data_IF_900174004539
#
_entry.id   IF_900174004539
#
_cell.length_a   1.000
_cell.length_b   1.000
_cell.length_c   1.000
_cell.angle_alpha   90.00
_cell.angle_beta   90.00
_cell.angle_gamma   90.00
#
_symmetry.space_group_name_H-M   'P 1'
#
loop_
_entity.id
_entity.type
_entity.pdbx_description
1 polymer ?
#
# COMPACT_ATOMS: atom_id res chain seq x y z
N UNK A 1 5.89 14.43 10.54
CA UNK A 1 5.98 13.88 9.40
C UNK A 1 6.63 12.16 9.90
N UNK A 2 7.13 11.96 10.93
CA UNK A 2 7.61 10.30 11.04
C UNK A 2 6.45 9.09 11.19
N UNK A 3 5.51 9.31 11.03
CA UNK A 3 4.46 8.45 11.31
C UNK A 3 4.41 7.21 9.93
N UNK A 4 4.57 7.37 9.16
CA UNK A 4 4.55 6.57 7.51
C UNK A 4 5.80 5.42 7.55
N UNK A 5 6.98 5.60 8.04
CA UNK A 5 8.00 4.69 7.91
C UNK A 5 7.56 3.55 9.03
N UNK A 6 7.38 4.14 10.23
CA UNK A 6 6.93 3.57 11.66
C UNK A 6 5.70 2.28 11.39
N UNK A 7 4.77 2.56 10.47
CA UNK A 7 3.71 1.46 9.87
C UNK A 7 4.23 0.20 8.75
N UNK A 8 5.21 0.84 8.28
CA UNK A 8 5.99 -0.21 7.77
C UNK A 8 7.01 -1.10 7.95
N UNK A 9 7.26 -0.52 9.05
CA UNK A 9 8.73 -0.98 10.10
C UNK A 9 7.89 -1.46 11.41
N UNK A 10 7.07 -1.24 11.97
CA UNK A 10 6.23 -1.84 13.23
C UNK A 10 5.26 -3.21 12.74
N UNK A 11 4.82 -2.86 12.37
CA UNK A 11 3.62 -3.62 11.61
C UNK A 11 3.57 -4.96 10.43
N UNK A 12 3.53 -6.07 10.92
CA UNK A 12 3.61 -7.32 9.64
C UNK A 12 3.06 -7.11 8.90
N UNK A 13 2.97 -5.75 7.65
CA UNK A 13 2.38 -5.25 6.49
C UNK A 13 1.72 -6.39 5.99
N UNK A 14 3.02 -7.44 5.54
CA UNK A 14 3.10 -8.40 4.74
C UNK A 14 1.51 -9.58 5.11
N UNK A 15 1.71 -9.77 6.46
CA UNK A 15 0.80 -10.76 7.46
C UNK A 15 -0.35 -10.31 7.04
N UNK A 16 -0.69 -8.89 7.71
CA UNK A 16 -2.31 -8.30 7.10
C UNK A 16 -2.56 -8.46 5.83
N UNK A 17 -1.74 -8.20 4.72
CA UNK A 17 -2.10 -8.27 3.17
C UNK A 17 -2.58 -9.30 3.23
N UNK A 18 -1.65 -10.59 3.57
CA UNK A 18 -1.89 -11.52 3.03
C UNK A 18 -3.36 -12.46 4.14
N UNK A 19 -3.79 -12.08 5.48
CA UNK A 19 -4.84 -12.19 5.61
C UNK A 19 -6.10 -11.65 4.67
N UNK A 20 -5.66 -10.29 4.61
CA UNK A 20 -6.99 -9.60 3.49
C UNK A 20 -6.71 -10.10 2.21
N UNK A 21 -6.32 -10.28 1.22
CA UNK A 21 -6.47 -11.50 0.61
C UNK A 21 -7.04 -12.73 0.46
N UNK A 22 -6.77 -13.43 1.29
CA UNK A 22 -7.82 -14.49 2.03
C UNK A 22 -8.97 -14.44 2.25
N UNK A 23 -9.48 -13.37 3.26
CA UNK A 23 -10.12 -13.00 3.23
C UNK A 23 -11.38 -12.27 1.81
N UNK A 24 -10.44 -11.47 0.90
CA UNK A 24 -10.98 -11.21 -0.32
C UNK A 24 -11.21 -12.74 -0.76
N UNK A 25 -10.86 -13.74 -0.89
CA UNK A 25 -10.87 -14.64 -1.77
C UNK A 25 -12.05 -15.47 -1.16
N UNK A 26 -12.20 -15.75 0.14
CA UNK A 26 -13.27 -16.16 0.65
C UNK A 26 -14.97 -15.51 -0.10
N UNK A 27 -14.84 -14.27 0.49
CA UNK A 27 -15.90 -13.62 -0.14
C UNK A 27 -16.13 -14.03 -1.76
N UNK A 28 -15.50 -13.76 -2.55
CA UNK A 28 -15.53 -13.95 -4.10
C UNK A 28 -15.96 -15.37 -4.23
N UNK A 29 -15.32 -16.84 -3.20
CA UNK A 29 -16.39 -17.58 -3.43
C UNK A 29 -17.69 -17.76 -3.10
N UNK A 30 -17.91 -17.37 -2.18
CA UNK A 30 -19.41 -17.44 -1.98
C UNK A 30 -20.20 -16.53 -2.65
N UNK A 31 -19.34 -15.82 -3.42
CA UNK A 31 -20.33 -15.16 -4.63
C UNK A 31 -20.47 -16.37 -5.82
N UNK A 32 -19.71 -16.73 -5.92
CA UNK A 32 -19.69 -17.67 -6.98
C UNK A 32 -20.86 -18.55 -6.58
N UNK A 33 -21.25 -18.80 -5.71
CA UNK A 33 -22.30 -19.75 -5.58
C UNK A 33 -23.84 -18.93 -5.62
N UNK A 34 -23.97 -17.82 -6.20
CA UNK A 34 -25.00 -16.79 -6.49
C UNK A 34 -25.24 -17.36 -7.40
N UNK A 35 -26.94 -17.56 -7.60
CA UNK A 35 -27.22 -17.76 -9.06
C UNK A 35 -27.60 -16.41 -10.26
N UNK A 36 -27.07 -16.49 -10.85
CA UNK A 36 -27.09 -15.42 -12.22
C UNK A 36 -25.40 -14.37 -12.41
N UNK A 37 -24.49 -15.17 -11.16
CA UNK A 37 -22.95 -14.27 -11.70
C UNK A 37 -21.93 -14.97 -12.58
N UNK A 38 -21.53 -14.19 -13.42
CA UNK A 38 -20.46 -14.08 -14.32
C UNK A 38 -19.23 -14.59 -13.40
N UNK A 39 -19.72 -16.21 -13.52
CA UNK A 39 -18.50 -17.41 -12.77
C UNK A 39 -17.23 -17.16 -13.32
N UNK A 40 -16.99 -16.77 -14.42
CA UNK A 40 -15.50 -16.69 -15.37
C UNK A 40 -14.98 -15.24 -14.55
N UNK A 41 -15.53 -14.45 -15.12
CA UNK A 41 -15.16 -13.22 -13.60
C UNK A 41 -14.35 -13.45 -12.70
N UNK A 42 -15.54 -14.23 -11.77
CA UNK A 42 -14.97 -14.45 -10.47
C UNK A 42 -13.69 -15.43 -10.05
N UNK A 43 -13.67 -16.44 -11.39
CA UNK A 43 -12.28 -17.06 -11.26
C UNK A 43 -11.09 -16.41 -11.62
N UNK A 44 -11.46 -15.81 -12.56
CA UNK A 44 -10.40 -14.43 -12.91
C UNK A 44 -9.97 -13.92 -11.60
N UNK A 45 -10.35 -13.25 -11.42
CA UNK A 45 -10.29 -12.45 -9.61
C UNK A 45 -9.33 -13.05 -8.90
N UNK A 46 -10.14 -14.34 -8.94
CA UNK A 46 -9.38 -15.37 -7.54
C UNK A 46 -8.31 -15.94 -7.86
N UNK A 47 -7.79 -15.81 -9.04
CA UNK A 47 -6.78 -16.36 -9.55
C UNK A 47 -5.72 -15.05 -9.38
N UNK A 48 -5.95 -14.47 -9.90
CA UNK A 48 -5.53 -12.34 -9.36
C UNK A 48 -4.72 -12.96 -8.54
N UNK A 49 -5.77 -12.86 -7.42
CA UNK A 49 -5.40 -13.11 -5.75
C UNK A 49 -4.66 -14.20 -5.61
N UNK A 50 -5.20 -15.47 -5.90
CA UNK A 50 -3.65 -16.40 -5.57
C UNK A 50 -2.20 -15.98 -5.99
N UNK A 51 -2.12 -15.38 -7.33
CA UNK A 51 -0.85 -14.89 -7.88
C UNK A 51 -0.37 -13.72 -7.22
N UNK A 52 -0.71 -12.64 -6.67
CA UNK A 52 -0.64 -11.62 -5.57
C UNK A 52 -0.06 -12.48 -4.21
N UNK A 53 -0.98 -13.16 -3.76
CA UNK A 53 -0.33 -13.78 -2.94
C UNK A 53 0.53 -14.79 -2.82
N UNK A 54 0.95 -15.46 -3.98
CA UNK A 54 2.31 -16.33 -4.13
C UNK A 54 3.43 -14.80 -4.22
N UNK A 55 3.48 -14.17 -4.82
CA UNK A 55 4.26 -13.25 -5.07
C UNK A 55 4.46 -12.00 -3.51
N UNK A 56 3.63 -11.97 -2.69
CA UNK A 56 3.71 -11.21 -1.90
C UNK A 56 4.92 -12.42 -0.79
N UNK A 57 4.09 -13.45 -0.60
CA UNK A 57 5.31 -14.82 -0.07
C UNK A 57 6.79 -14.65 -0.51
N UNK A 58 6.42 -14.03 -1.74
CA UNK A 58 8.05 -15.33 -2.17
C UNK A 58 8.96 -13.76 -2.25
N UNK A 59 8.24 -12.34 -1.90
CA UNK A 59 9.29 -11.00 -1.83
C UNK A 59 9.73 -11.18 -0.54
N UNK A 60 10.63 -10.37 -0.40
CA UNK A 60 11.48 -10.16 0.60
C UNK A 60 10.67 -9.29 1.97
N UNK A 61 11.09 -9.17 2.84
CA UNK A 61 10.28 -8.42 4.22
C UNK A 61 9.86 -6.95 3.19
N UNK A 62 8.66 -6.49 3.17
CA UNK A 62 8.83 -5.01 2.91
C UNK A 62 9.45 -3.89 4.11
N UNK A 63 10.05 -3.58 2.77
CA UNK A 63 11.09 -2.03 3.69
C UNK A 63 12.63 -2.55 4.37
N UNK A 64 12.63 -4.08 3.77
CA UNK A 64 13.93 -4.49 4.34
C UNK A 64 14.97 -4.26 3.27
N UNK A 65 14.90 -4.18 2.06
CA UNK A 65 15.68 -3.50 1.32
C UNK A 65 16.34 -1.82 1.62
N UNK A 66 14.84 -1.06 1.74
CA UNK A 66 14.99 0.47 2.31
C UNK A 66 16.12 0.26 3.33
N UNK A 67 15.94 -0.71 4.75
CA UNK A 67 16.48 -0.41 5.72
C UNK A 67 18.22 -0.91 5.75
N UNK A 68 18.64 -1.28 4.60
CA UNK A 68 19.97 -2.10 4.48
C UNK A 68 20.41 -1.21 3.77
N UNK A 69 19.79 -0.20 2.53
CA UNK A 69 20.24 0.79 1.89
C UNK A 69 20.86 2.19 2.98
N UNK A 70 22.65 2.32 2.60
CA UNK A 70 23.38 2.97 3.40
C UNK A 70 22.58 4.63 3.63
N UNK A 71 22.20 4.54 2.43
CA UNK A 71 21.56 6.33 2.30
C UNK A 71 20.39 7.07 2.74
N UNK A 72 19.51 5.52 2.79
CA UNK A 72 17.88 5.61 3.26
C UNK A 72 18.59 5.52 4.43
N UNK A 73 19.07 4.71 5.31
CA UNK A 73 19.56 4.52 6.85
C UNK A 73 20.31 5.99 7.24
N UNK A 74 21.49 6.23 6.64
CA UNK A 74 21.76 7.23 7.18
C UNK A 74 20.78 9.16 7.54
N UNK A 75 19.79 9.03 6.34
CA UNK A 75 18.89 10.01 6.25
C UNK A 75 17.82 10.21 7.90
N UNK A 76 17.07 8.74 7.63
CA UNK A 76 16.45 8.15 9.07
C UNK A 76 17.11 8.43 10.28
N UNK A 77 18.18 8.91 10.47
CA UNK A 77 18.58 8.72 12.09
C UNK A 77 18.66 10.39 12.31
N UNK A 78 19.36 11.11 10.89
CA UNK A 78 19.35 12.73 11.36
C UNK A 78 17.29 13.22 10.19
N UNK A 79 16.63 12.81 10.16
CA UNK A 79 15.30 12.92 10.34
C UNK A 79 14.82 13.63 11.32
N UNK A 80 14.75 13.26 12.80
CA UNK A 80 14.57 13.88 13.96
C UNK A 80 15.11 15.39 14.48
N UNK A 81 16.48 15.30 14.07
CA UNK A 81 17.39 16.28 14.10
C UNK A 81 17.15 17.57 13.26
N UNK A 82 16.68 19.04 14.22
CA UNK A 82 17.05 19.92 13.42
C UNK A 82 18.09 20.29 12.32
N UNK A 83 17.94 20.12 11.43
CA UNK A 83 19.28 20.43 10.73
C UNK A 83 19.89 19.38 10.46
N UNK A 84 19.66 18.41 10.68
CA UNK A 84 20.59 16.67 10.68
C UNK A 84 20.27 16.63 9.46
N UNK A 85 20.04 17.06 8.19
CA UNK A 85 19.85 16.52 6.98
C UNK A 85 20.55 17.94 6.48
N UNK A 86 21.57 18.59 6.43
CA UNK A 86 21.90 19.63 5.96
C UNK A 86 23.60 19.30 5.23
N UNK A 87 23.73 19.80 4.65
CA UNK A 87 25.19 19.22 3.89
C UNK A 87 26.00 18.98 4.63
N UNK A 88 26.56 19.95 5.88
CA UNK A 88 27.52 19.61 6.97
C UNK A 88 27.65 18.16 7.81
N UNK A 89 26.40 18.37 8.26
CA UNK A 89 25.56 17.00 9.17
C UNK A 89 25.87 15.96 8.06
N UNK A 90 25.16 15.98 6.81
CA UNK A 90 24.69 14.60 6.05
C UNK A 90 25.45 15.02 4.51
N UNK A 91 26.79 15.06 4.79
CA UNK A 91 27.65 15.18 2.90
C UNK A 91 27.45 14.18 2.57
N UNK A 92 26.84 12.71 2.82
CA UNK A 92 27.01 11.78 1.88
C UNK A 92 25.44 12.10 1.09
N UNK A 93 24.37 12.48 1.62
CA UNK A 93 23.03 13.23 0.83
C UNK A 93 23.60 14.70 0.08
N UNK A 94 24.19 15.19 0.70
CA UNK A 94 24.68 16.15 -0.22
C UNK A 94 25.29 15.71 -1.58
N UNK A 95 26.21 15.23 -1.69
CA UNK A 95 26.95 13.99 -2.61
C UNK A 95 26.42 13.25 -3.45
N UNK A 96 25.24 12.68 -2.73
CA UNK A 96 24.09 12.10 -3.75
C UNK A 96 23.13 13.13 -4.41
N UNK A 97 22.82 13.60 -4.04
CA UNK A 97 21.81 15.09 -5.11
C UNK A 97 22.89 15.74 -5.63
N UNK A 98 23.86 16.02 -5.66
CA UNK A 98 24.59 16.30 -6.82
C UNK A 98 25.06 15.30 -7.72
N UNK A 99 24.41 13.84 -7.54
CA UNK A 99 25.11 12.88 -8.75
C UNK A 99 24.65 13.34 -10.18
N UNK A 100 24.83 12.74 -11.16
CA UNK A 100 23.99 12.88 -12.26
C UNK A 100 22.85 12.35 -12.43
N UNK A 101 21.92 13.04 -12.74
CA UNK A 101 20.29 12.59 -12.68
C UNK A 101 20.09 10.99 -12.58
N UNK A 102 20.53 11.05 -14.21
CA UNK A 102 20.53 8.71 -14.51
C UNK A 102 21.01 7.93 -13.27
N UNK A 103 22.07 8.37 -12.31
CA UNK A 103 22.14 7.49 -11.65
C UNK A 103 21.18 8.14 -10.53
N UNK A 104 20.91 8.54 -10.01
CA UNK A 104 19.98 9.30 -8.81
C UNK A 104 18.94 8.52 -9.23
N UNK A 105 18.24 8.54 -10.51
CA UNK A 105 16.74 8.27 -10.68
C UNK A 105 16.83 6.35 -10.69
N UNK A 106 18.24 6.13 -11.44
CA UNK A 106 18.33 4.56 -11.34
C UNK A 106 18.49 3.83 -9.83
N UNK A 107 18.93 4.73 -8.94
CA UNK A 107 18.67 3.97 -6.92
C UNK A 107 17.39 4.19 -6.50
N UNK A 108 16.70 5.29 -6.73
CA UNK A 108 15.17 5.60 -6.64
C UNK A 108 14.34 4.39 -7.38
N UNK A 109 14.38 4.09 -8.49
CA UNK A 109 13.82 3.02 -9.02
C UNK A 109 14.26 1.88 -8.48
N UNK A 110 15.31 1.71 -8.24
CA UNK A 110 15.62 0.54 -7.85
C UNK A 110 14.61 0.00 -5.70
N UNK A 111 15.08 1.43 -5.27
CA UNK A 111 14.15 1.57 -3.89
C UNK A 111 12.59 1.30 -4.19
N UNK A 112 12.15 1.58 -5.58
CA UNK A 112 10.80 1.55 -5.32
C UNK A 112 10.43 0.49 -6.04
N UNK A 113 11.18 -0.54 -6.76
CA UNK A 113 10.71 -1.97 -7.02
C UNK A 113 11.05 -2.67 -6.07
N UNK A 114 11.61 -2.36 -4.92
CA UNK A 114 11.29 -3.51 -3.90
C UNK A 114 10.12 -2.96 -3.11
N UNK A 115 9.18 -1.76 -3.41
CA UNK A 115 8.07 -2.27 -2.68
C UNK A 115 7.01 -2.81 -3.61
N UNK A 116 7.12 -3.17 -5.02
CA UNK A 116 6.41 -3.52 -5.95
C UNK A 116 5.07 -4.60 -5.95
N UNK A 117 5.85 -5.80 -5.14
CA UNK A 117 4.86 -6.54 -4.59
C UNK A 117 3.66 -6.34 -3.72
N UNK A 118 4.42 -5.35 -2.77
CA UNK A 118 3.11 -4.47 -1.69
C UNK A 118 2.16 -3.65 -2.52
N UNK A 119 2.56 -2.76 -3.16
CA UNK A 119 1.90 -1.92 -4.39
C UNK A 119 0.88 -2.44 -5.03
N UNK A 120 1.28 -3.74 -5.54
CA UNK A 120 0.52 -4.31 -6.70
C UNK A 120 -0.95 -5.26 -5.99
N UNK A 121 -0.02 -5.54 -4.66
CA UNK A 121 -1.13 -6.23 -3.90
C UNK A 121 -2.29 -5.40 -2.99
N UNK A 122 -1.88 -3.93 -2.87
CA UNK A 122 -3.09 -3.16 -2.21
C UNK A 122 -3.88 -2.55 -3.24
N UNK A 123 -3.06 -2.29 -4.71
CA UNK A 123 -3.68 -1.99 -5.67
C UNK A 123 -4.83 -3.19 -5.98
N UNK A 124 -4.77 -4.63 -6.29
CA UNK A 124 -5.89 -5.08 -6.49
C UNK A 124 -7.17 -5.32 -5.07
N UNK A 125 -6.47 -5.58 -4.01
CA UNK A 125 -7.57 -5.50 -2.74
C UNK A 125 -8.10 -4.09 -2.83
N UNK A 126 -7.53 -2.74 -2.97
CA UNK A 126 -8.45 -1.61 -2.80
C UNK A 126 -9.60 -1.32 -4.22
N UNK A 127 -8.81 -2.01 -5.34
CA UNK A 127 -9.96 -1.92 -6.45
C UNK A 127 -11.10 -3.01 -6.04
N UNK A 128 -10.61 -4.22 -5.46
CA UNK A 128 -11.70 -5.08 -5.38
C UNK A 128 -12.91 -4.70 -4.29
N UNK A 129 -12.34 -3.92 -3.30
CA UNK A 129 -13.17 -3.08 -2.24
C UNK A 129 -14.08 -1.58 -2.95
N UNK A 130 -13.20 -0.79 -3.65
CA UNK A 130 -14.02 0.19 -4.52
C UNK A 130 -15.07 -0.67 -5.48
N UNK A 131 -14.99 -1.77 -6.00
CA UNK A 131 -16.12 -1.77 -6.57
C UNK A 131 -16.77 -2.61 -6.54
N UNK A 132 -16.92 -3.01 -4.83
CA UNK A 132 -17.66 -4.14 -4.34
C UNK A 132 -19.13 -3.43 -3.93
N UNK A 133 -19.39 -1.89 -3.73
CA UNK A 133 -20.85 -1.50 -4.08
C UNK A 133 -20.77 -0.17 -4.81
N UNK A 134 -21.82 0.19 -5.33
CA UNK A 134 -22.07 1.48 -5.92
C UNK A 134 -21.90 2.85 -4.47
N UNK A 135 -21.90 3.77 -5.27
CA UNK A 135 -22.02 5.51 -3.96
C UNK A 135 -23.35 5.03 -3.83
N UNK A 136 -23.75 5.52 -2.68
CA UNK A 136 -25.12 6.17 -2.14
C UNK A 136 -25.20 7.71 -1.76
N UNK A 137 -26.13 7.78 -2.54
CA UNK A 137 -26.59 9.33 -2.53
C UNK A 137 -27.29 9.50 -0.92
N UNK A 138 -26.47 10.26 -0.13
CA UNK A 138 -26.72 10.86 1.07
C UNK A 138 -26.95 12.65 1.09
N UNK A 139 -27.89 13.21 2.11
CA UNK A 139 -28.00 14.34 2.34
C UNK A 139 -27.55 14.85 3.68
N UNK A 140 -26.73 15.85 3.86
CA UNK A 140 -26.29 16.46 5.20
C UNK A 140 -27.30 17.30 5.37
N UNK A 141 -27.83 17.33 6.58
CA UNK A 141 -28.58 18.11 7.41
C UNK A 141 -27.16 19.31 7.96
N UNK A 142 -27.75 20.35 8.14
CA UNK A 142 -27.01 21.62 8.26
C UNK A 142 -25.41 21.41 8.37
N UNK A 143 -24.97 20.79 7.06
CA UNK A 143 -23.59 20.49 7.12
C UNK A 143 -23.45 19.43 8.04
N UNK A 144 -24.07 18.34 8.89
CA UNK A 144 -23.52 17.28 9.41
C UNK A 144 -24.19 15.86 8.80
N UNK A 145 -23.20 15.11 8.87
CA UNK A 145 -23.92 13.46 8.42
C UNK A 145 -22.91 12.45 9.00
N UNK A 146 -24.71 11.66 9.51
CA UNK A 146 -23.42 10.51 10.28
C UNK A 146 -24.11 8.93 10.02
N UNK A 147 -23.40 8.14 9.74
CA UNK A 147 -23.53 6.81 9.42
C UNK A 147 -22.86 6.02 10.54
N UNK A 148 -23.63 5.12 10.68
CA UNK A 148 -23.06 3.84 11.91
C UNK A 148 -21.74 3.02 10.85
N UNK A 149 -21.53 3.00 9.80
CA UNK A 149 -20.81 2.37 8.90
C UNK A 149 -20.41 0.90 9.58
N UNK A 150 -21.42 -0.24 9.88
CA UNK A 150 -21.09 -1.05 11.32
C UNK A 150 -20.33 -1.82 10.25
N UNK A 151 -20.52 -2.26 8.63
CA UNK A 151 -19.84 -3.35 8.37
C UNK A 151 -19.45 -2.54 7.08
N UNK A 152 -18.77 -1.35 6.77
CA UNK A 152 -17.98 -1.70 5.95
C UNK A 152 -16.49 -1.26 6.01
N UNK A 153 -15.93 -1.88 4.66
CA UNK A 153 -14.47 -2.01 4.49
C UNK A 153 -13.70 -1.24 4.18
N UNK A 154 -14.18 -0.13 3.37
CA UNK A 154 -13.91 1.12 3.24
C UNK A 154 -15.19 2.57 3.41
N UNK A 155 -14.87 3.74 3.41
CA UNK A 155 -15.93 4.95 3.46
C UNK A 155 -14.66 5.75 2.22
N UNK A 156 -15.79 6.15 1.23
CA UNK A 156 -15.38 6.85 0.26
C UNK A 156 -16.26 8.05 0.17
N UNK A 157 -16.32 9.36 0.39
CA UNK A 157 -16.86 10.43 0.45
C UNK A 157 -16.73 11.14 -1.58
N UNK A 158 -17.89 11.66 -1.55
CA UNK A 158 -17.44 11.98 -2.98
C UNK A 158 -18.46 13.57 -2.47
N UNK A 159 -18.23 15.00 -2.41
CA UNK A 159 -18.53 15.95 -2.44
C UNK A 159 -19.16 16.25 -3.70
N UNK A 160 -20.51 16.78 -4.11
CA UNK A 160 -20.94 17.08 -4.98
C UNK A 160 -21.51 18.93 -4.55
#
# INVERSE_FOLDING_TARGET
MLFRSDVIERGDVRTELLKELERQQRKLQAWAEVPGVDVSRIDSLRQQLKTSSSILMAAPRVGQFLREDRLIGLVRQRLSIPGGCCSFDLPTLHMWLHMPQAQRDAQVNSWLASLEPMHQTLSLILDLIRNSAPFRKQTSLNGFYQDNGDDADLLRLNLS
#
